data_IF_206495609556
#
_entry.id   IF_206495609556
#
_cell.length_a   1.000
_cell.length_b   1.000
_cell.length_c   1.000
_cell.angle_alpha   90.00
_cell.angle_beta   90.00
_cell.angle_gamma   90.00
#
_symmetry.space_group_name_H-M   'P 1'
#
loop_
_entity.id
_entity.type
_entity.pdbx_description
1 polymer ?
#
# COMPACT_ATOMS: atom_id res chain seq x y z
N UNK A 1 21.21 -3.38 12.32
CA UNK A 1 20.03 -4.41 11.52
C UNK A 1 20.47 -4.38 9.81
N UNK A 2 20.84 -4.90 9.65
CA UNK A 2 20.83 -5.26 7.84
C UNK A 2 19.27 -4.78 6.91
N UNK A 3 19.71 -4.07 6.03
CA UNK A 3 19.01 -3.54 5.46
C UNK A 3 18.19 -4.53 4.21
N UNK A 4 17.58 -5.10 3.51
CA UNK A 4 16.77 -6.36 2.86
C UNK A 4 16.55 -5.80 1.48
N UNK A 5 15.67 -4.63 1.44
CA UNK A 5 15.75 -3.76 0.56
C UNK A 5 15.36 -2.39 -0.05
N UNK A 6 15.55 -1.78 -0.65
CA UNK A 6 15.45 -0.80 -1.27
C UNK A 6 14.35 0.08 -1.36
N UNK A 7 12.95 -0.47 -0.81
CA UNK A 7 11.66 0.36 -0.03
C UNK A 7 12.32 0.49 1.86
N UNK A 8 12.64 -0.39 2.25
CA UNK A 8 13.79 0.05 3.52
C UNK A 8 14.74 1.17 3.47
N UNK A 9 15.48 1.19 2.64
CA UNK A 9 16.57 2.43 2.64
C UNK A 9 15.93 3.83 2.36
N UNK A 10 14.68 3.53 1.26
CA UNK A 10 14.08 4.80 1.03
C UNK A 10 13.32 5.50 2.53
N UNK A 11 12.60 4.30 3.12
CA UNK A 11 11.50 4.39 3.98
C UNK A 11 12.68 4.93 5.38
N UNK A 12 13.65 4.78 5.61
CA UNK A 12 14.55 4.99 6.85
C UNK A 12 14.96 6.55 6.74
N UNK A 13 15.34 7.22 4.93
CA UNK A 13 15.75 8.21 4.50
C UNK A 13 14.61 9.14 4.72
N UNK A 14 13.48 8.87 4.37
CA UNK A 14 12.68 9.98 4.81
C UNK A 14 12.07 10.21 6.17
N UNK A 15 12.51 11.44 6.22
CA UNK A 15 12.73 11.67 8.03
C UNK A 15 11.30 12.86 8.17
N UNK A 16 10.94 13.18 6.85
CA UNK A 16 9.20 13.91 6.56
C UNK A 16 8.31 13.33 6.03
N UNK A 17 8.46 12.46 6.25
CA UNK A 17 7.20 10.80 5.71
C UNK A 17 6.94 11.26 4.31
N UNK A 18 7.46 11.88 3.34
CA UNK A 18 7.09 12.75 1.98
C UNK A 18 6.79 11.31 1.39
N UNK A 19 7.79 10.47 1.07
CA UNK A 19 7.66 9.30 0.86
C UNK A 19 6.81 8.12 1.00
N UNK A 20 6.82 8.32 2.38
CA UNK A 20 5.59 7.52 3.22
C UNK A 20 4.38 7.81 2.11
N UNK A 21 3.90 8.78 2.67
CA UNK A 21 3.04 9.75 2.17
C UNK A 21 2.76 9.71 0.73
N UNK A 22 3.39 9.62 -0.04
CA UNK A 22 3.23 9.25 -1.49
C UNK A 22 3.12 7.97 -1.92
N UNK A 23 3.44 7.14 -0.87
CA UNK A 23 3.60 5.75 -1.06
C UNK A 23 1.85 5.15 -0.66
N UNK A 24 1.85 5.53 0.51
CA UNK A 24 -0.07 5.51 1.17
C UNK A 24 -0.95 6.23 0.12
N UNK A 25 -0.78 7.30 -0.22
CA UNK A 25 -1.75 7.69 -1.53
C UNK A 25 -2.09 7.52 -2.54
N UNK A 26 -0.60 6.72 -3.34
CA UNK A 26 -0.75 5.61 -4.45
C UNK A 26 -1.65 4.31 -4.03
N UNK A 27 -1.68 3.55 -3.06
CA UNK A 27 -2.14 2.61 -2.80
C UNK A 27 -3.32 2.99 -2.42
N UNK A 28 -3.98 4.05 -1.56
CA UNK A 28 -5.49 4.34 -1.50
C UNK A 28 -6.03 5.24 -2.75
N UNK A 29 -5.22 5.48 -3.65
CA UNK A 29 -6.16 5.59 -5.31
C UNK A 29 -6.11 4.42 -6.03
N UNK A 30 -5.57 3.21 -6.04
CA UNK A 30 -5.56 2.09 -6.29
C UNK A 30 -6.63 1.67 -5.94
N UNK A 31 -6.77 1.56 -4.28
CA UNK A 31 -7.78 0.71 -3.68
C UNK A 31 -9.31 1.38 -4.12
N UNK A 32 -9.37 2.77 -4.25
CA UNK A 32 -10.12 3.51 -4.47
C UNK A 32 -10.57 3.04 -5.81
N UNK A 33 -9.71 2.84 -7.01
CA UNK A 33 -10.42 2.48 -8.42
C UNK A 33 -10.62 1.35 -8.50
N UNK A 34 -10.20 0.19 -7.48
CA UNK A 34 -10.93 -1.50 -7.41
C UNK A 34 -12.05 -1.18 -6.69
N UNK A 35 -12.41 -0.50 -6.02
CA UNK A 35 -13.79 0.01 -5.12
C UNK A 35 -14.80 0.15 -6.48
N UNK A 36 -14.48 1.40 -7.61
CA UNK A 36 -15.48 1.57 -8.78
C UNK A 36 -15.61 0.58 -9.13
N UNK A 37 -14.42 -0.06 -9.38
CA UNK A 37 -14.59 -1.55 -9.85
C UNK A 37 -15.66 -2.43 -9.71
N UNK A 38 -15.83 -2.77 -8.47
CA UNK A 38 -16.41 -3.90 -7.68
C UNK A 38 -18.10 -3.38 -7.86
N UNK A 39 -18.35 -2.02 -7.95
CA UNK A 39 -19.40 -1.53 -8.13
C UNK A 39 -19.99 -1.49 -9.87
N UNK A 40 -19.30 -2.12 -10.58
CA UNK A 40 -19.75 -2.74 -12.13
C UNK A 40 -20.01 -4.13 -12.12
N UNK A 41 -20.86 -4.56 -13.09
CA UNK A 41 -21.45 -5.98 -13.09
C UNK A 41 -20.09 -7.10 -13.38
N UNK A 42 -19.78 -7.98 -12.43
CA UNK A 42 -18.25 -8.51 -12.71
C UNK A 42 -19.07 -9.92 -12.57
N UNK A 43 -17.88 -11.06 -13.29
CA UNK A 43 -18.41 -12.28 -12.93
C UNK A 43 -17.61 -12.67 -12.11
N UNK A 44 -18.40 -13.81 -11.16
CA UNK A 44 -17.47 -14.08 -9.45
C UNK A 44 -16.47 -14.05 -9.34
N UNK A 45 -15.65 -14.85 -10.51
CA UNK A 45 -14.22 -14.76 -10.37
C UNK A 45 -13.32 -13.64 -10.26
N UNK A 46 -13.87 -12.15 -11.13
CA UNK A 46 -13.15 -11.15 -11.77
C UNK A 46 -13.49 -10.26 -9.62
N UNK A 47 -14.57 -10.23 -9.27
CA UNK A 47 -15.11 -9.62 -8.35
C UNK A 47 -14.12 -10.53 -7.06
N UNK A 48 -13.57 -11.55 -7.10
CA UNK A 48 -12.57 -12.14 -5.77
C UNK A 48 -11.34 -11.87 -6.37
N UNK A 49 -11.20 -11.98 -7.37
CA UNK A 49 -9.79 -10.86 -7.50
C UNK A 49 -9.18 -9.83 -7.39
N UNK A 50 -10.57 -8.58 -7.44
CA UNK A 50 -10.71 -7.27 -7.27
C UNK A 50 -10.28 -7.02 -5.79
N UNK A 51 -11.35 -8.15 -5.09
CA UNK A 51 -11.09 -7.94 -3.54
C UNK A 51 -9.68 -8.67 -2.94
N UNK A 52 -8.93 -9.29 -3.82
CA UNK A 52 -7.84 -9.47 -3.40
C UNK A 52 -6.91 -8.48 -3.41
N UNK A 53 -6.90 -7.59 -4.74
CA UNK A 53 -6.13 -6.92 -4.64
C UNK A 53 -5.92 -5.67 -3.90
N UNK A 54 -7.72 -5.16 -3.22
CA UNK A 54 -8.09 -4.61 -2.82
C UNK A 54 -7.40 -4.73 -1.18
N UNK A 55 -7.67 -6.20 -0.90
CA UNK A 55 -6.74 -6.22 0.48
C UNK A 55 -5.13 -6.33 0.56
N UNK A 56 -4.80 -6.21 -1.15
CA UNK A 56 -3.60 -6.33 -0.85
C UNK A 56 -3.13 -4.69 -0.64
N UNK A 57 -3.40 -4.05 -1.17
CA UNK A 57 -3.08 -2.59 -1.31
C UNK A 57 -3.16 -2.14 0.18
N UNK A 58 -4.61 -2.80 1.02
CA UNK A 58 -4.28 -1.91 2.53
C UNK A 58 -2.98 -3.08 3.39
N UNK A 59 -3.03 -4.20 2.86
CA UNK A 59 -1.87 -4.67 3.82
C UNK A 59 -0.57 -4.11 3.53
N UNK A 60 -0.20 -3.81 2.37
CA UNK A 60 0.73 -3.21 1.71
C UNK A 60 0.94 -1.62 2.68
N UNK A 61 -0.17 -0.93 2.60
CA UNK A 61 -0.17 0.00 3.69
C UNK A 61 0.28 0.54 4.55
N UNK A 62 -0.15 -0.98 5.60
CA UNK A 62 0.52 -1.09 6.88
C UNK A 62 2.20 -1.78 7.15
N UNK A 63 2.71 -2.48 6.29
CA UNK A 63 3.76 -2.43 5.83
C UNK A 63 4.41 -1.50 6.18
N UNK A 64 3.97 -1.01 5.17
CA UNK A 64 4.37 0.52 4.94
C UNK A 64 4.92 1.13 6.22
N UNK A 65 3.88 1.48 6.69
CA UNK A 65 3.75 2.39 7.64
C UNK A 65 4.19 1.54 9.17
N UNK A 66 4.35 0.39 9.33
CA UNK A 66 5.10 -0.05 10.53
C UNK A 66 6.51 0.06 9.96
N UNK A 67 7.10 0.20 8.77
CA UNK A 67 8.78 0.21 8.28
C UNK A 67 8.86 2.07 8.62
N UNK A 68 8.07 2.90 8.27
CA UNK A 68 8.21 3.94 8.76
C UNK A 68 8.31 4.40 10.53
N UNK A 69 7.48 3.86 10.90
CA UNK A 69 7.51 3.53 12.52
C UNK A 69 8.72 3.26 13.53
N UNK A 70 9.20 2.26 12.48
CA UNK A 70 10.38 1.64 12.99
C UNK A 70 11.86 2.22 13.11
N UNK A 71 12.12 3.21 11.76
CA UNK A 71 13.06 4.16 11.26
C UNK A 71 12.80 5.19 12.35
N UNK A 72 11.69 5.68 12.42
CA UNK A 72 11.40 7.18 13.19
C UNK A 72 10.10 6.88 14.31
N UNK A 73 10.60 6.73 15.06
CA UNK A 73 10.00 6.59 16.73
C UNK A 73 9.49 8.03 17.36
#
# INVERSE_FOLDING_TARGET
MARITHLEDALRRDVHGAVRDALLARLEAGEAQLKQQLSQPHSLQRRQEIALLQVACVQAGRVIAILWRRYHP
#
